data_IF_485539525759
#
_entry.id   IF_485539525759
#
_cell.length_a   1.000
_cell.length_b   1.000
_cell.length_c   1.000
_cell.angle_alpha   90.00
_cell.angle_beta   90.00
_cell.angle_gamma   90.00
#
_symmetry.space_group_name_H-M   'P 1'
#
loop_
_entity.id
_entity.type
_entity.pdbx_description
1 polymer ?
#
# COMPACT_ATOMS: atom_id res chain seq x y z
N UNK A 1 -17.13 1.55 -7.96
CA UNK A 1 -17.07 1.02 -9.13
C UNK A 1 -16.00 0.56 -9.80
N UNK A 2 -15.33 0.00 -10.38
CA UNK A 2 -13.74 0.04 -11.29
C UNK A 2 -14.31 0.91 -12.85
N UNK A 3 -13.39 1.77 -13.17
CA UNK A 3 -13.69 2.30 -14.70
C UNK A 3 -13.56 1.23 -15.65
N UNK A 4 -12.78 0.46 -15.11
CA UNK A 4 -12.27 -0.23 -16.53
C UNK A 4 -12.19 -2.18 -15.43
N UNK A 5 -13.43 -2.82 -16.20
CA UNK A 5 -13.59 -4.53 -15.26
C UNK A 5 -12.24 -5.28 -15.00
N UNK A 6 -12.31 -5.77 -14.15
CA UNK A 6 -11.62 -6.96 -13.92
C UNK A 6 -11.70 -8.17 -14.95
N UNK A 7 -10.06 -8.09 -15.01
CA UNK A 7 -9.79 -9.39 -15.59
C UNK A 7 -10.67 -11.12 -14.75
N UNK A 8 -11.33 -11.80 -15.96
CA UNK A 8 -11.59 -12.98 -15.55
C UNK A 8 -10.37 -13.59 -14.88
N UNK A 9 -10.08 -14.40 -13.33
CA UNK A 9 -8.82 -14.98 -12.80
C UNK A 9 -8.76 -16.35 -13.79
N UNK A 10 -10.12 -17.13 -14.22
CA UNK A 10 -9.71 -18.59 -14.88
C UNK A 10 -9.28 -18.27 -16.19
N UNK A 11 -9.39 -16.71 -16.71
CA UNK A 11 -8.52 -16.73 -18.18
C UNK A 11 -6.98 -16.17 -18.02
N UNK A 12 -6.65 -15.82 -17.15
CA UNK A 12 -5.52 -15.17 -16.90
C UNK A 12 -4.33 -16.45 -17.47
N UNK A 13 -3.41 -15.62 -18.91
CA UNK A 13 -2.38 -16.15 -19.06
C UNK A 13 -1.28 -16.75 -17.62
N UNK A 14 -1.04 -18.39 -18.51
CA UNK A 14 -0.31 -19.19 -17.93
C UNK A 14 0.75 -18.79 -17.27
N UNK A 15 1.73 -17.58 -17.58
CA UNK A 15 3.05 -17.33 -17.23
C UNK A 15 2.78 -16.83 -15.89
N UNK A 16 0.99 -16.32 -15.58
CA UNK A 16 1.09 -15.54 -14.53
C UNK A 16 0.42 -16.47 -12.95
N UNK A 17 -0.09 -17.96 -13.85
CA UNK A 17 -0.70 -18.91 -12.52
C UNK A 17 0.02 -18.92 -11.41
N UNK A 18 1.29 -19.58 -11.70
CA UNK A 18 2.29 -20.07 -10.60
C UNK A 18 2.48 -18.89 -9.28
N UNK A 19 1.96 -17.48 -9.70
CA UNK A 19 2.34 -16.18 -9.11
C UNK A 19 1.68 -15.83 -8.72
N UNK A 20 0.41 -16.02 -8.93
CA UNK A 20 -0.93 -15.74 -8.40
C UNK A 20 -1.08 -16.74 -7.18
N UNK A 21 -1.11 -17.63 -7.46
CA UNK A 21 -0.58 -19.01 -6.25
C UNK A 21 -0.22 -18.55 -5.22
N UNK A 22 1.47 -18.42 -5.24
CA UNK A 22 1.80 -17.25 -4.51
C UNK A 22 1.42 -16.18 -3.57
N UNK A 23 0.95 -15.55 -4.25
CA UNK A 23 0.42 -14.30 -3.88
C UNK A 23 -0.38 -14.59 -2.91
N UNK A 24 -1.63 -15.40 -3.50
CA UNK A 24 -3.04 -15.76 -2.61
C UNK A 24 -2.91 -16.37 -1.44
N UNK A 25 -1.29 -17.72 -1.29
CA UNK A 25 -1.05 -18.01 -0.34
C UNK A 25 -0.64 -17.24 0.59
N UNK A 26 0.31 -15.84 -0.03
CA UNK A 26 0.77 -15.27 1.04
C UNK A 26 -0.10 -13.75 1.81
N UNK A 27 -1.30 -13.58 0.70
CA UNK A 27 -2.32 -12.60 0.71
C UNK A 27 -3.67 -13.27 1.48
N UNK A 28 -3.80 -14.68 1.71
CA UNK A 28 -5.16 -15.09 1.45
C UNK A 28 -6.18 -14.62 0.06
N UNK A 29 -6.11 -13.73 -0.65
CA UNK A 29 -6.48 -13.45 -2.32
C UNK A 29 -5.51 -12.77 -3.08
N UNK A 30 -5.94 -12.58 -4.11
CA UNK A 30 -5.32 -11.83 -5.23
C UNK A 30 -5.82 -10.41 -5.13
N UNK A 31 -5.23 -9.43 -4.87
CA UNK A 31 -5.35 -8.20 -5.19
C UNK A 31 -5.89 -7.61 -6.47
N UNK A 32 -7.29 -7.28 -6.15
CA UNK A 32 -8.14 -6.80 -7.43
C UNK A 32 -7.32 -5.90 -8.82
N UNK A 33 -6.31 -5.36 -8.11
CA UNK A 33 -5.03 -4.29 -8.76
C UNK A 33 -4.17 -4.92 -9.56
N UNK A 34 -3.97 -6.53 -9.48
CA UNK A 34 -3.26 -7.15 -10.35
C UNK A 34 -4.34 -7.88 -11.32
N UNK A 35 -5.66 -8.10 -10.89
CA UNK A 35 -6.77 -8.59 -12.12
C UNK A 35 -7.19 -7.32 -12.81
N UNK A 36 -6.72 -6.28 -12.64
CA UNK A 36 -6.88 -4.93 -13.32
C UNK A 36 -5.98 -5.03 -14.42
N UNK A 37 -4.62 -4.80 -13.91
CA UNK A 37 -3.24 -4.86 -14.68
C UNK A 37 -3.03 -6.24 -15.71
N UNK A 38 -3.79 -7.28 -15.50
CA UNK A 38 -3.95 -8.66 -16.76
C UNK A 38 -4.26 -7.94 -18.04
N UNK A 39 -5.12 -7.28 -18.08
CA UNK A 39 -5.42 -6.35 -19.54
C UNK A 39 -3.97 -5.88 -19.91
N UNK A 40 -2.93 -6.23 -19.24
CA UNK A 40 -1.62 -5.68 -20.05
C UNK A 40 -0.58 -6.28 -19.34
N UNK A 41 -0.61 -7.43 -19.53
CA UNK A 41 0.55 -8.46 -19.23
C UNK A 41 1.92 -8.14 -18.84
N UNK A 42 2.62 -7.06 -19.75
CA UNK A 42 4.55 -6.80 -19.59
C UNK A 42 4.00 -5.82 -17.99
N UNK A 43 2.81 -4.82 -18.30
CA UNK A 43 3.06 -4.08 -17.36
C UNK A 43 2.84 -4.89 -15.82
N UNK A 44 1.53 -5.92 -15.76
CA UNK A 44 1.54 -6.62 -14.58
C UNK A 44 2.88 -7.33 -14.08
N UNK A 45 3.47 -7.84 -15.38
CA UNK A 45 4.69 -9.02 -14.81
C UNK A 45 5.72 -7.75 -14.29
N UNK A 46 6.17 -6.30 -14.60
CA UNK A 46 6.71 -5.80 -13.95
C UNK A 46 6.49 -4.81 -12.67
N UNK A 47 5.28 -4.74 -12.12
CA UNK A 47 5.05 -4.68 -11.38
C UNK A 47 5.07 -5.26 -10.03
N UNK A 48 4.82 -7.03 -10.62
CA UNK A 48 4.95 -8.35 -9.49
C UNK A 48 6.18 -8.39 -9.67
N UNK A 49 7.50 -7.89 -10.44
CA UNK A 49 9.07 -8.20 -10.39
C UNK A 49 9.18 -6.60 -9.00
N UNK A 50 8.77 -5.43 -9.79
CA UNK A 50 9.53 -4.64 -8.40
C UNK A 50 8.70 -4.50 -6.97
N UNK A 51 7.50 -5.59 -6.70
CA UNK A 51 6.59 -5.35 -5.68
C UNK A 51 7.40 -6.95 -5.23
N UNK A 52 8.40 -7.88 -5.55
CA UNK A 52 8.81 -9.01 -5.13
C UNK A 52 10.37 -7.98 -4.60
N UNK A 53 10.71 -7.19 -5.28
CA UNK A 53 12.10 -6.69 -4.93
C UNK A 53 11.98 -6.06 -3.64
N UNK A 54 11.07 -4.86 -3.84
CA UNK A 54 10.41 -3.64 -3.03
C UNK A 54 9.86 -4.23 -1.67
N UNK A 55 9.08 -5.39 -1.82
CA UNK A 55 8.35 -5.33 -0.18
C UNK A 55 8.20 -6.88 0.26
N UNK A 56 8.35 -8.17 -1.07
CA UNK A 56 8.18 -9.31 -0.45
C UNK A 56 9.63 -10.05 -0.76
N UNK A 57 10.93 -9.12 -0.49
CA UNK A 57 12.01 -9.90 -0.12
C UNK A 57 12.26 -9.99 0.98
N UNK A 58 13.88 -10.12 1.85
CA UNK A 58 14.26 -10.44 2.65
C UNK A 58 15.48 -9.00 3.02
N UNK A 59 15.03 -7.78 2.01
CA UNK A 59 15.81 -6.76 2.69
C UNK A 59 15.94 -5.81 3.71
N UNK A 60 16.79 -4.74 4.13
CA UNK A 60 16.99 -4.32 4.95
C UNK A 60 16.22 -3.68 6.05
N UNK A 61 14.90 -3.29 5.58
CA UNK A 61 13.61 -2.95 6.76
C UNK A 61 13.05 -3.87 6.78
N UNK A 62 12.49 -4.41 7.90
CA UNK A 62 11.43 -4.96 8.20
C UNK A 62 10.16 -4.75 7.08
N UNK A 63 9.51 -6.06 7.11
CA UNK A 63 8.37 -5.78 5.97
C UNK A 63 6.81 -5.25 6.93
N UNK A 64 6.72 -5.46 8.05
CA UNK A 64 5.75 -4.66 8.47
C UNK A 64 5.61 -2.89 8.46
N UNK A 65 7.16 -2.55 8.96
CA UNK A 65 7.63 -1.70 8.50
C UNK A 65 7.07 -0.86 7.19
N UNK A 66 8.07 -1.73 5.91
CA UNK A 66 7.46 -1.28 4.88
C UNK A 66 5.85 -0.94 4.35
N UNK A 67 5.31 -1.59 4.83
CA UNK A 67 3.98 -1.24 4.50
C UNK A 67 3.74 -0.67 5.31
N UNK A 68 3.72 -0.05 6.44
CA UNK A 68 3.39 1.32 7.37
C UNK A 68 3.71 2.93 7.00
N UNK A 69 5.37 2.29 6.15
CA UNK A 69 5.36 3.81 5.34
C UNK A 69 4.81 3.49 3.97
N UNK A 70 4.74 2.95 3.37
CA UNK A 70 4.03 2.78 2.39
C UNK A 70 2.10 3.19 2.11
N UNK A 71 1.68 2.47 3.77
CA UNK A 71 0.66 3.46 3.84
C UNK A 71 0.15 5.30 4.46
N UNK A 72 1.73 5.72 5.06
CA UNK A 72 1.61 6.96 5.14
C UNK A 72 1.92 7.89 3.79
N UNK A 73 2.74 7.27 3.00
CA UNK A 73 2.27 7.63 1.41
C UNK A 73 1.36 7.23 0.48
N UNK A 74 0.65 6.50 1.20
CA UNK A 74 -0.71 6.40 0.19
C UNK A 74 -1.55 7.47 1.40
N UNK A 75 -1.90 7.62 2.30
CA UNK A 75 -2.52 8.85 2.78
C UNK A 75 -2.19 9.84 2.62
N UNK A 76 -0.76 10.32 2.29
CA UNK A 76 -0.16 11.36 2.16
C UNK A 76 -0.85 12.13 0.85
N UNK A 77 -1.01 10.72 -0.36
CA UNK A 77 -1.47 10.83 -1.72
C UNK A 77 -2.84 11.13 -1.92
N UNK A 78 -3.74 10.75 -1.05
CA UNK A 78 -5.77 10.57 -0.72
C UNK A 78 -6.00 9.18 -1.34
N UNK A 79 -4.93 8.31 -1.69
CA UNK A 79 -5.68 6.48 -2.33
C UNK A 79 -6.30 6.13 -0.93
N UNK A 80 -7.31 6.14 -1.07
CA UNK A 80 -8.04 5.15 -0.07
C UNK A 80 -8.27 3.75 -0.07
N UNK A 81 -8.37 3.19 -1.34
CA UNK A 81 -7.82 1.94 -2.01
C UNK A 81 -6.21 1.48 -1.41
N UNK A 82 -5.25 2.17 -1.62
CA UNK A 82 -4.14 1.94 -0.86
C UNK A 82 -3.71 1.80 0.59
N UNK A 83 -4.60 3.14 0.85
CA UNK A 83 -4.44 3.13 2.40
C UNK A 83 -5.17 1.96 3.05
N UNK A 84 -6.33 1.42 2.47
CA UNK A 84 -6.83 -0.17 2.95
C UNK A 84 -5.92 -0.77 2.93
N UNK A 85 -5.46 -1.30 1.49
CA UNK A 85 -4.61 -2.14 1.30
C UNK A 85 -3.36 -2.77 2.33
N UNK A 86 -2.76 -0.97 2.22
CA UNK A 86 -1.59 -1.31 3.65
C UNK A 86 -1.90 -1.33 4.65
N UNK A 87 -2.47 -0.61 5.55
CA UNK A 87 -3.03 -0.59 6.86
C UNK A 87 -3.22 -1.87 7.30
N UNK A 88 -3.67 -2.90 6.49
CA UNK A 88 -4.34 -4.24 6.54
C UNK A 88 -3.21 -5.47 5.95
N UNK A 89 -2.11 -4.60 5.72
CA UNK A 89 -0.73 -5.37 5.01
C UNK A 89 0.31 -5.51 6.54
N UNK A 90 0.32 -4.26 7.45
CA UNK A 90 0.91 -4.06 7.87
C UNK A 90 0.35 -4.79 9.54
N UNK A 91 -0.48 -4.46 9.53
CA UNK A 91 -1.17 -5.84 10.94
C UNK A 91 -0.88 -7.05 10.21
N UNK A 92 -1.32 -7.59 9.22
CA UNK A 92 -0.80 -9.25 8.90
C UNK A 92 0.92 -9.06 8.97
N UNK A 93 1.51 -8.54 9.04
CA UNK A 93 3.19 -8.33 9.10
C UNK A 93 3.95 -7.85 10.41
N UNK A 94 2.50 -8.11 11.59
CA UNK A 94 2.97 -7.65 12.62
C UNK A 94 3.14 -6.49 13.42
N UNK A 95 2.93 -5.12 12.74
CA UNK A 95 2.02 -3.97 13.43
C UNK A 95 0.96 -4.56 14.04
N UNK A 96 1.00 -3.68 15.92
CA UNK A 96 0.32 -3.98 16.11
C UNK A 96 -0.78 -2.85 16.25
N UNK A 97 -2.44 -2.89 16.32
CA UNK A 97 -3.69 -2.29 16.39
C UNK A 97 -2.91 -0.91 16.91
N UNK A 98 -2.49 -0.96 17.82
CA UNK A 98 -2.10 0.45 18.91
C UNK A 98 -1.44 1.50 17.89
N UNK A 99 -0.85 0.86 17.12
CA UNK A 99 0.51 1.41 16.17
C UNK A 99 -0.23 1.90 15.31
N UNK A 100 -1.25 1.17 14.46
CA UNK A 100 -1.43 1.35 13.67
C UNK A 100 -2.65 2.56 13.69
N UNK A 101 -3.49 2.57 14.29
CA UNK A 101 -4.11 3.67 15.24
C UNK A 101 -3.78 4.45 15.61
N UNK A 102 -2.49 5.24 15.93
CA UNK A 102 -1.86 6.03 16.34
C UNK A 102 -0.87 6.75 15.46
N UNK A 103 -1.07 6.57 14.42
CA UNK A 103 0.15 6.48 13.13
C UNK A 103 -0.45 8.11 12.81
N UNK A 104 -1.53 8.39 12.93
CA UNK A 104 -2.06 9.62 12.60
C UNK A 104 -1.45 11.15 13.36
N UNK A 105 -1.25 10.53 14.57
CA UNK A 105 -0.25 11.53 15.58
C UNK A 105 1.14 11.05 16.39
N UNK A 106 1.51 10.36 14.47
CA UNK A 106 3.23 9.67 14.90
C UNK A 106 4.46 10.84 15.64
N UNK A 107 4.07 12.62 15.15
CA UNK A 107 4.60 12.93 15.77
C UNK A 107 4.78 13.70 16.82
N UNK A 108 3.44 13.15 17.79
CA UNK A 108 3.62 12.97 19.44
C UNK A 108 3.37 11.52 20.05
N UNK A 109 2.87 10.79 19.70
CA UNK A 109 2.45 9.57 19.61
C UNK A 109 3.72 8.89 20.63
N UNK A 110 4.19 8.44 21.53
CA UNK A 110 4.59 7.87 22.36
C UNK A 110 5.35 5.79 22.14
N UNK A 111 4.22 5.98 20.69
CA UNK A 111 3.84 4.59 20.33
C UNK A 111 5.63 4.33 19.35
N UNK A 112 5.81 5.33 18.72
CA UNK A 112 7.09 5.75 17.67
C UNK A 112 8.12 6.30 17.94
N UNK A 113 9.62 5.64 18.16
CA UNK A 113 10.89 6.55 18.11
C UNK A 113 11.05 7.39 16.93
N UNK A 114 12.14 8.02 17.49
CA UNK A 114 12.76 8.78 16.07
C UNK A 114 13.25 8.59 15.08
N UNK A 115 13.48 7.12 14.34
CA UNK A 115 13.26 6.47 13.38
C UNK A 115 12.27 6.31 12.53
N UNK A 116 11.20 6.06 13.26
CA UNK A 116 9.86 5.89 12.68
C UNK A 116 9.39 7.26 12.29
N UNK A 117 9.77 8.15 13.34
CA UNK A 117 8.89 9.48 12.89
C UNK A 117 9.80 10.24 11.85
N UNK A 118 11.39 9.99 11.57
CA UNK A 118 11.99 10.03 10.40
C UNK A 118 11.62 9.80 9.20
N UNK A 119 11.28 8.64 9.22
CA UNK A 119 11.00 7.55 8.15
C UNK A 119 9.61 8.20 7.19
N UNK A 120 8.49 8.53 8.22
CA UNK A 120 6.87 9.26 8.05
C UNK A 120 7.31 10.23 7.50
N UNK A 121 8.15 11.13 7.81
CA UNK A 121 8.71 12.81 7.41
C UNK A 121 8.90 12.74 6.08
N UNK A 122 9.44 11.70 6.59
CA UNK A 122 10.21 11.12 4.74
C UNK A 122 9.13 11.00 3.80
N UNK A 123 8.56 9.63 4.27
CA UNK A 123 6.84 9.69 3.57
C UNK A 123 5.84 10.77 3.04
N UNK A 124 5.88 11.52 4.19
CA UNK A 124 5.01 12.53 3.35
C UNK A 124 5.06 13.54 2.50
N UNK A 125 6.24 13.92 2.93
CA UNK A 125 7.49 15.00 2.37
C UNK A 125 7.87 14.65 0.51
N UNK A 126 7.97 13.21 0.38
CA UNK A 126 7.93 12.39 -0.79
C UNK A 126 6.69 12.30 -1.74
N UNK A 127 5.73 12.21 -1.06
CA UNK A 127 3.79 11.70 -1.40
C UNK A 127 3.72 13.28 -2.36
N UNK A 128 3.74 13.82 -1.79
CA UNK A 128 3.16 14.99 -2.13
C UNK A 128 3.99 16.09 -3.65
N UNK A 129 2.76 16.74 -3.72
CA UNK A 129 3.17 17.13 -4.90
C UNK A 129 3.02 18.79 -5.41
N UNK A 130 4.17 19.36 -5.35
CA UNK A 130 5.44 18.87 -5.97
C UNK A 130 5.91 18.04 -4.37
N UNK A 131 7.31 17.32 -4.89
CA UNK A 131 8.04 16.96 -3.66
C UNK A 131 8.25 17.63 -2.90
N UNK A 132 8.56 17.76 -1.36
CA UNK A 132 8.47 18.50 -0.57
C UNK A 132 9.78 18.48 0.48
N UNK A 133 10.31 17.18 0.19
CA UNK A 133 11.62 16.62 0.65
C UNK A 133 12.57 17.89 0.96
N UNK A 134 13.24 17.91 1.93
CA UNK A 134 14.28 19.04 2.68
C UNK A 134 15.73 18.24 3.07
N UNK A 135 16.63 19.17 2.92
CA UNK A 135 17.93 18.21 2.96
C UNK A 135 17.98 18.15 4.84
N UNK A 136 17.10 19.15 5.59
CA UNK A 136 16.91 18.56 7.11
C UNK A 136 16.03 17.07 7.09
N UNK A 137 15.14 16.98 6.71
CA UNK A 137 14.41 15.80 6.59
C UNK A 137 15.63 14.85 6.51
N UNK A 138 16.26 14.41 5.48
CA UNK A 138 17.22 13.77 4.92
C UNK A 138 18.32 13.72 5.83
N UNK A 139 19.20 14.63 6.60
CA UNK A 139 19.85 14.38 7.83
C UNK A 139 19.18 14.19 8.52
N UNK A 140 18.13 13.91 9.05
CA UNK A 140 17.45 13.58 10.20
C UNK A 140 17.29 12.16 10.21
N UNK A 141 16.91 11.49 8.86
CA UNK A 141 16.62 10.24 8.17
C UNK A 141 17.71 9.35 8.34
N UNK A 142 19.11 9.97 7.96
CA UNK A 142 20.56 9.26 7.89
C UNK A 142 20.87 9.35 9.73
N UNK A 143 20.65 9.72 10.32
CA UNK A 143 20.94 9.62 12.09
C UNK A 143 20.53 8.06 12.14
N UNK A 144 19.25 7.39 11.75
CA UNK A 144 18.44 6.05 12.16
C UNK A 144 18.78 5.25 10.92
N UNK A 145 18.99 5.39 9.75
CA UNK A 145 18.91 4.61 8.24
C UNK A 145 20.24 4.21 7.71
N UNK A 146 20.51 3.40 7.37
CA UNK A 146 21.65 3.04 6.20
C UNK A 146 21.22 3.49 4.85
N UNK A 147 22.21 3.62 4.37
CA UNK A 147 21.78 4.25 2.26
C UNK A 147 20.94 2.96 2.23
N UNK A 148 21.05 1.68 2.30
CA UNK A 148 20.43 0.98 1.92
C UNK A 148 19.23 0.84 2.17
N UNK A 149 18.63 0.83 3.41
CA UNK A 149 17.55 1.12 4.18
C UNK A 149 16.49 2.10 3.58
N UNK A 150 17.47 3.48 3.22
CA UNK A 150 17.14 4.88 2.45
C UNK A 150 16.37 4.48 1.47
N UNK A 151 17.22 4.00 0.68
CA UNK A 151 16.72 3.31 -1.17
C UNK A 151 15.72 2.45 -1.17
N UNK A 152 15.47 1.32 -0.20
CA UNK A 152 14.31 0.76 0.02
C UNK A 152 12.53 1.48 0.46
N UNK A 153 13.19 2.66 1.23
CA UNK A 153 12.44 3.43 1.86
C UNK A 153 11.62 4.10 0.92
N UNK A 154 12.20 4.65 -0.16
CA UNK A 154 12.36 5.48 -1.32
C UNK A 154 11.56 4.45 -2.14
N UNK A 155 12.61 3.53 -2.26
CA UNK A 155 11.61 2.20 -3.44
C UNK A 155 10.18 2.24 -2.87
N UNK A 156 10.19 1.38 -1.69
CA UNK A 156 8.48 1.68 -1.39
C UNK A 156 7.63 2.85 -1.71
N UNK A 157 8.19 4.24 -1.12
CA UNK A 157 7.23 4.88 -1.24
C UNK A 157 7.20 5.69 -3.26
N UNK A 158 8.05 5.08 -4.02
CA UNK A 158 7.30 5.26 -5.25
C UNK A 158 6.98 4.15 -5.72
N UNK A 159 6.88 3.19 -5.74
CA UNK A 159 6.59 1.77 -5.78
C UNK A 159 4.90 2.41 -5.75
N UNK A 160 4.31 2.72 -4.80
CA UNK A 160 3.23 3.22 -3.85
C UNK A 160 2.71 3.96 -4.70
N UNK A 161 3.62 5.37 -5.11
CA UNK A 161 3.37 6.71 -5.74
C UNK A 161 2.65 6.10 -7.08
N UNK A 162 3.10 4.93 -7.50
CA UNK A 162 2.54 4.53 -8.96
C UNK A 162 1.20 3.78 -8.58
N UNK A 163 1.06 3.16 -7.57
CA UNK A 163 -0.08 2.05 -7.24
C UNK A 163 -1.26 3.27 -7.07
N UNK A 164 -0.74 4.24 -6.45
CA UNK A 164 -1.74 5.23 -5.75
C UNK A 164 -2.44 6.02 -7.16
N UNK A 165 -1.58 6.67 -8.09
CA UNK A 165 -2.27 6.67 -9.45
C UNK A 165 -3.15 5.86 -10.19
N UNK A 166 -2.47 4.99 -10.32
CA UNK A 166 -3.51 3.73 -11.00
C UNK A 166 -4.46 3.05 -10.18
N UNK A 167 -4.41 3.29 -9.06
CA UNK A 167 -6.17 2.76 -8.37
C UNK A 167 -7.02 3.71 -8.55
N UNK A 168 -6.13 5.02 -8.01
CA UNK A 168 -7.36 5.82 -7.37
C UNK A 168 -7.60 6.63 -8.94
N UNK A 169 -7.12 6.71 -9.96
CA UNK A 169 -7.54 6.96 -11.25
C UNK A 169 -8.57 5.75 -11.79
N UNK A 170 -8.13 4.68 -11.85
CA UNK A 170 -8.69 3.73 -12.30
C UNK A 170 -10.18 2.94 -11.25
N UNK A 171 -10.21 4.01 -10.57
CA UNK A 171 -11.45 3.47 -9.26
C UNK A 171 -11.43 2.32 -9.02
N UNK A 172 -10.46 1.17 -8.99
CA UNK A 172 -10.33 0.21 -8.41
C UNK A 172 -11.01 -0.59 -7.56
N UNK A 173 -11.70 -1.28 -7.64
CA UNK A 173 -12.82 -1.57 -6.99
C UNK A 173 -12.01 -2.39 -5.39
N UNK A 174 -12.45 -2.17 -4.09
CA UNK A 174 -11.43 -3.16 -3.25
C UNK A 174 -11.87 -4.28 -2.49
N UNK A 175 -11.16 -5.13 -2.50
CA UNK A 175 -11.21 -6.90 -2.14
C UNK A 175 -12.10 -7.22 -0.61
N UNK A 176 -12.92 -8.06 -0.52
CA UNK A 176 -13.98 -7.63 0.44
C UNK A 176 -12.91 -8.00 1.40
N UNK A 177 -12.08 -8.76 1.80
CA UNK A 177 -11.40 -8.56 3.00
C UNK A 177 -10.49 -7.32 3.61
N UNK A 178 -10.64 -6.53 2.50
CA UNK A 178 -10.20 -5.26 2.54
C UNK A 178 -10.71 -4.08 3.35
N UNK A 179 -12.03 -4.49 3.15
CA UNK A 179 -13.60 -4.05 3.14
C UNK A 179 -13.70 -4.19 4.84
N UNK A 180 -13.52 -5.02 5.23
CA UNK A 180 -13.93 -5.48 6.68
C UNK A 180 -12.70 -4.85 7.22
N UNK A 181 -11.62 -4.73 6.89
CA UNK A 181 -10.26 -4.02 7.81
C UNK A 181 -10.76 -2.40 7.58
N UNK A 182 -10.85 -1.98 6.68
CA UNK A 182 -11.50 -0.57 6.26
C UNK A 182 -12.40 -0.15 7.88
N UNK A 183 -13.62 -0.82 7.94
CA UNK A 183 -14.38 -0.58 8.76
C UNK A 183 -13.94 -0.84 10.35
N UNK A 184 -12.90 -2.19 10.68
CA UNK A 184 -12.66 -2.30 11.90
C UNK A 184 -11.62 -1.23 12.17
N UNK A 185 -10.68 -0.62 11.19
CA UNK A 185 -9.97 0.33 11.67
C UNK A 185 -10.28 1.78 11.64
N UNK A 186 -11.61 1.74 11.63
CA UNK A 186 -12.13 3.26 11.28
C UNK A 186 -11.97 4.30 10.44
N UNK A 187 -11.64 3.81 9.21
CA UNK A 187 -10.26 4.42 8.20
C UNK A 187 -11.89 5.00 7.67
N UNK A 188 -12.92 4.88 7.65
CA UNK A 188 -13.92 5.78 7.17
C UNK A 188 -14.36 6.93 8.06
N UNK A 189 -14.46 7.10 9.21
CA UNK A 189 -14.31 8.00 10.25
C UNK A 189 -12.81 9.20 10.75
N UNK A 190 -12.10 7.73 10.77
CA UNK A 190 -10.76 8.61 10.99
C UNK A 190 -9.63 9.77 9.00
N UNK A 191 -10.69 9.23 8.45
CA UNK A 191 -10.26 9.61 6.61
C UNK A 191 -11.42 10.46 6.19
N UNK A 192 -12.55 10.70 6.83
CA UNK A 192 -13.96 11.11 5.99
C UNK A 192 -14.02 10.18 4.51
N UNK A 193 -13.70 8.74 4.29
CA UNK A 193 -13.94 8.04 3.44
C UNK A 193 -15.41 7.21 3.04
N UNK A 194 -15.61 7.18 1.89
CA UNK A 194 -16.95 6.22 2.13
C UNK A 194 -16.77 4.58 1.19
N UNK A 195 -16.56 3.77 2.37
CA UNK A 195 -16.47 2.55 1.34
C UNK A 195 -17.02 2.14 -0.44
N UNK A 196 -18.32 2.86 -0.14
CA UNK A 196 -19.41 2.75 -1.36
C UNK A 196 -18.75 3.08 -2.64
N UNK A 197 -17.51 4.17 -2.48
CA UNK A 197 -16.76 4.66 -3.45
C UNK A 197 -16.28 3.29 -4.42
N UNK A 198 -15.89 2.20 -3.81
CA UNK A 198 -14.98 1.48 -4.20
C UNK A 198 -15.74 0.37 -4.26
N UNK A 199 -16.71 0.25 -4.04
CA UNK A 199 -17.73 -1.38 -4.06
C UNK A 199 -18.32 -1.24 -5.11
N UNK A 200 -18.04 -2.34 -5.94
CA UNK A 200 -18.57 -3.01 -7.02
C UNK A 200 -20.44 -3.19 -6.55
N UNK A 201 -21.32 -2.29 -7.54
CA UNK A 201 -23.02 -2.52 -6.97
C UNK A 201 -22.50 -3.94 -7.79
N UNK A 202 -22.82 -5.18 -6.81
CA UNK A 202 -22.82 -6.40 -6.75
C UNK A 202 -23.78 -6.63 -8.31
N UNK A 203 -23.47 -7.41 -9.27
CA UNK A 203 -24.32 -7.76 -10.78
C UNK A 203 -24.78 -9.60 -10.22
N UNK A 204 -25.07 -9.72 -9.22
CA UNK A 204 -25.33 -10.89 -9.04
C UNK A 204 -26.66 -10.70 -8.89
N UNK A 205 -27.93 -11.49 -9.40
CA UNK A 205 -28.65 -11.39 -9.31
C UNK A 205 -29.18 -12.53 -8.55
N UNK A 206 -30.70 -11.41 -7.17
CA UNK A 206 -31.17 -12.05 -6.31
C UNK A 206 -31.63 -13.45 -6.40
#
# INVERSE_FOLDING_TARGET
MARIALADRNKLPEEFKGRFDIIEKSNGYIPNSYLLLAHRPPILKALMDLSQAVIRDEGALDRGFRFLVAYMSSRTAGCQFCQAHNISSAARWGISDEKLNAIWDYETSPLFNDGERAAFDLARAASVVPNAVTDEIFVRLKQHFSNEQIIEMVSVIALFGWQNRLNDTLQTDLDAHTLDWAAQFGLAEKTGWNPEDHLGKSTEPA
#
